data_IF_530768668209
#
_entry.id   IF_530768668209
#
_cell.length_a   1.000
_cell.length_b   1.000
_cell.length_c   1.000
_cell.angle_alpha   90.00
_cell.angle_beta   90.00
_cell.angle_gamma   90.00
#
_symmetry.space_group_name_H-M   'P 1'
#
loop_
_entity.id
_entity.type
_entity.pdbx_description
1 polymer ?
#
# COMPACT_ATOMS: atom_id res chain seq x y z
N UNK A 1 -7.00 -6.08 -10.28
CA UNK A 1 -7.65 -6.12 -8.79
C UNK A 1 -8.67 -6.98 -9.00
N UNK A 2 -9.02 -8.02 -7.52
CA UNK A 2 -9.31 -8.97 -6.87
C UNK A 2 -10.82 -8.40 -6.33
N UNK A 3 -11.78 -9.22 -6.27
CA UNK A 3 -12.93 -9.01 -5.89
C UNK A 3 -12.90 -9.47 -4.54
N UNK A 4 -13.17 -8.50 -3.33
CA UNK A 4 -13.61 -9.34 -1.70
C UNK A 4 -15.21 -9.26 -1.41
N UNK A 5 -15.65 -10.04 -1.01
CA UNK A 5 -16.85 -10.13 -0.74
C UNK A 5 -17.25 -9.67 0.49
N UNK A 6 -18.53 -8.86 0.59
CA UNK A 6 -18.82 -8.49 1.84
C UNK A 6 -19.10 -9.53 3.34
N UNK A 7 -18.38 -9.13 3.77
CA UNK A 7 -18.05 -10.38 5.21
C UNK A 7 -18.03 -8.88 6.37
N UNK A 8 -17.52 -10.06 7.74
CA UNK A 8 -16.94 -9.18 8.86
C UNK A 8 -15.51 -9.69 9.18
N UNK A 9 -14.66 -8.86 9.47
CA UNK A 9 -13.31 -9.16 10.01
C UNK A 9 -13.06 -8.38 11.50
N UNK A 10 -11.82 -8.52 11.80
CA UNK A 10 -11.45 -8.25 13.31
C UNK A 10 -11.80 -7.03 13.77
N UNK A 11 -12.10 -6.01 12.39
CA UNK A 11 -12.46 -4.71 12.43
C UNK A 11 -13.74 -4.25 12.28
N UNK A 12 -14.38 -5.49 12.20
CA UNK A 12 -15.97 -5.00 11.41
C UNK A 12 -16.25 -5.54 10.88
N UNK A 13 -17.46 -4.86 10.29
CA UNK A 13 -18.07 -5.63 9.06
C UNK A 13 -17.63 -4.38 7.71
N UNK A 14 -17.15 -5.10 6.61
CA UNK A 14 -17.34 -4.04 5.28
C UNK A 14 -17.93 -5.09 4.13
N UNK A 15 -18.47 -3.68 3.29
CA UNK A 15 -19.50 -4.30 1.88
C UNK A 15 -18.63 -4.48 1.11
N UNK A 16 -18.89 -5.29 -0.11
CA UNK A 16 -18.02 -5.83 -1.22
C UNK A 16 -17.34 -4.81 -1.47
N UNK A 17 -16.08 -5.26 -2.00
CA UNK A 17 -15.24 -4.11 -3.08
C UNK A 17 -13.97 -5.03 -3.53
N UNK A 18 -13.65 -4.22 -5.05
CA UNK A 18 -12.15 -4.52 -5.33
C UNK A 18 -11.22 -3.71 -4.72
N UNK A 19 -10.13 -4.89 -4.74
CA UNK A 19 -8.75 -4.10 -4.04
C UNK A 19 -7.70 -4.84 -5.65
N UNK A 20 -7.01 -3.93 -5.84
CA UNK A 20 -5.52 -3.91 -6.44
C UNK A 20 -4.67 -5.26 -5.39
N UNK A 21 -4.32 -6.61 -6.80
CA UNK A 21 -3.71 -7.74 -6.38
C UNK A 21 -2.43 -7.50 -5.89
N UNK A 22 -1.85 -6.53 -6.23
CA UNK A 22 -0.46 -6.74 -5.74
C UNK A 22 -0.39 -4.78 -5.12
N UNK A 23 0.52 -4.51 -4.34
CA UNK A 23 1.02 -2.76 -4.40
C UNK A 23 1.30 -2.44 -5.40
N UNK A 24 0.86 -0.77 -5.33
CA UNK A 24 1.53 -0.32 -6.42
C UNK A 24 2.66 -0.04 -7.12
N UNK A 25 3.11 -0.29 -8.27
CA UNK A 25 4.13 -0.58 -8.68
C UNK A 25 5.63 1.19 -9.01
N UNK A 26 6.58 0.79 -8.72
CA UNK A 26 7.28 2.33 -9.54
C UNK A 26 6.42 3.04 -10.81
N UNK A 27 6.92 1.70 -11.84
CA UNK A 27 5.84 2.05 -13.14
C UNK A 27 4.74 2.73 -13.15
N UNK A 28 4.04 2.52 -12.22
CA UNK A 28 2.51 2.82 -12.04
C UNK A 28 2.62 4.12 -11.29
N UNK A 29 3.19 4.36 -10.31
CA UNK A 29 3.21 5.52 -9.87
C UNK A 29 4.05 6.58 -10.34
N UNK A 30 5.29 6.00 -11.37
CA UNK A 30 6.11 7.15 -12.18
C UNK A 30 5.19 7.67 -13.46
N UNK A 31 3.91 6.80 -13.51
CA UNK A 31 3.17 7.50 -14.62
C UNK A 31 2.09 8.49 -14.65
N UNK A 32 1.60 8.30 -12.92
CA UNK A 32 0.94 9.30 -12.66
C UNK A 32 1.67 10.89 -12.18
N UNK A 33 3.20 10.79 -11.50
CA UNK A 33 3.91 11.73 -11.52
C UNK A 33 3.97 12.57 -12.74
N UNK A 34 4.28 11.79 -13.98
CA UNK A 34 4.62 12.39 -15.46
C UNK A 34 3.76 12.98 -15.84
N UNK A 35 2.47 12.53 -15.78
CA UNK A 35 1.37 12.77 -16.42
C UNK A 35 0.62 14.21 -15.88
N UNK A 36 0.65 14.39 -14.32
CA UNK A 36 0.43 15.32 -13.10
C UNK A 36 1.50 16.84 -13.15
N UNK A 37 2.67 16.30 -13.62
CA UNK A 37 3.58 16.94 -12.89
C UNK A 37 3.70 17.11 -11.38
N UNK A 38 3.05 16.10 -10.77
CA UNK A 38 3.34 16.08 -9.35
C UNK A 38 4.65 15.51 -8.90
N UNK A 39 5.46 16.12 -7.61
CA UNK A 39 6.59 16.03 -7.17
C UNK A 39 6.18 15.72 -5.87
N UNK A 40 6.31 13.97 -5.42
CA UNK A 40 6.28 14.02 -3.79
C UNK A 40 6.67 14.48 -3.22
N UNK A 41 6.36 14.23 -1.28
CA UNK A 41 7.16 15.07 -0.61
C UNK A 41 8.33 14.42 -0.22
N UNK A 42 8.84 13.54 -0.62
CA UNK A 42 10.34 13.04 -0.62
C UNK A 42 10.92 13.97 -1.99
N UNK A 43 10.30 14.12 -3.23
CA UNK A 43 11.15 14.55 -4.29
C UNK A 43 11.05 16.39 -3.40
N UNK A 44 10.06 16.81 -3.50
CA UNK A 44 9.92 18.11 -2.91
C UNK A 44 11.29 18.94 -1.70
N UNK A 45 10.80 17.86 -0.51
CA UNK A 45 12.38 17.55 0.33
C UNK A 45 13.31 17.82 -0.09
N UNK A 46 13.75 16.05 -0.92
CA UNK A 46 15.19 16.65 -1.54
C UNK A 46 15.54 17.51 -2.45
N UNK A 47 14.84 18.62 -2.86
CA UNK A 47 15.19 19.81 -3.92
C UNK A 47 14.63 19.16 -5.24
N UNK A 48 14.38 18.28 -5.44
CA UNK A 48 13.68 17.39 -6.36
C UNK A 48 13.02 18.28 -7.46
N UNK A 49 12.59 17.94 -8.81
CA UNK A 49 11.25 18.44 -9.76
C UNK A 49 10.80 17.01 -9.97
N UNK A 50 11.04 16.01 -9.65
CA UNK A 50 10.95 14.67 -10.68
C UNK A 50 11.21 13.84 -9.56
N UNK A 51 10.58 12.88 -9.59
CA UNK A 51 10.32 11.67 -8.59
C UNK A 51 11.42 10.60 -9.93
N UNK A 52 12.61 9.88 -8.99
CA UNK A 52 12.89 8.60 -9.65
C UNK A 52 13.13 7.63 -8.85
N UNK A 53 13.04 6.12 -9.18
CA UNK A 53 13.45 5.24 -8.57
C UNK A 53 14.53 4.24 -9.41
N UNK A 54 15.61 3.51 -8.82
CA UNK A 54 16.41 2.81 -9.44
C UNK A 54 16.09 2.31 -11.02
N UNK A 55 17.08 2.41 -11.60
CA UNK A 55 16.83 1.35 -12.99
C UNK A 55 16.68 0.04 -12.92
N UNK A 56 16.02 -0.04 -13.54
CA UNK A 56 14.83 -2.33 -13.70
C UNK A 56 14.04 -2.08 -12.47
N UNK A 57 13.66 -1.28 -11.49
CA UNK A 57 13.10 -1.72 -10.49
C UNK A 57 11.40 -1.13 -11.16
N UNK A 58 10.91 -1.20 -11.90
CA UNK A 58 9.86 -0.89 -12.98
C UNK A 58 9.03 -1.83 -11.98
N UNK A 59 8.99 -3.06 -11.92
CA UNK A 59 7.69 -3.69 -11.17
C UNK A 59 8.00 -3.75 -9.75
N UNK A 60 8.88 -3.11 -9.18
CA UNK A 60 8.63 -3.21 -7.28
C UNK A 60 7.72 -2.30 -7.34
N UNK A 61 7.35 -2.35 -5.46
CA UNK A 61 6.81 -1.61 -5.01
C UNK A 61 7.04 -0.20 -5.04
N UNK A 62 5.94 0.89 -5.35
CA UNK A 62 6.72 1.95 -4.75
C UNK A 62 7.20 2.57 -3.36
N UNK A 63 7.77 2.72 -2.75
CA UNK A 63 8.36 3.30 -1.85
C UNK A 63 8.71 4.59 -1.62
N UNK A 64 9.12 4.83 -0.33
CA UNK A 64 9.55 6.34 0.07
C UNK A 64 8.25 7.38 -0.37
N UNK A 65 6.94 7.27 -0.43
CA UNK A 65 6.09 7.95 -0.17
C UNK A 65 5.06 8.15 1.21
N UNK A 66 4.84 9.44 0.86
CA UNK A 66 3.51 9.78 2.02
C UNK A 66 2.67 8.88 2.06
N UNK A 67 1.72 9.34 2.84
CA UNK A 67 -0.14 8.98 2.74
C UNK A 67 -0.51 10.00 1.96
N UNK A 68 -0.16 11.71 2.16
CA UNK A 68 -0.73 12.45 1.11
C UNK A 68 -0.68 11.95 -0.33
N UNK A 69 0.81 11.62 -0.61
CA UNK A 69 1.11 10.92 -1.72
C UNK A 69 0.28 9.82 -2.14
N UNK A 70 -0.18 8.76 -1.40
CA UNK A 70 -0.82 7.18 -1.83
C UNK A 70 -2.12 8.00 -2.13
N UNK A 71 -2.65 9.26 -1.29
CA UNK A 71 -4.09 9.54 -1.99
C UNK A 71 -4.29 10.43 -3.07
N UNK A 72 -3.05 11.26 -3.55
CA UNK A 72 -3.12 11.57 -4.62
C UNK A 72 -3.17 10.96 -5.94
N UNK A 73 -1.86 9.82 -5.37
CA UNK A 73 -2.05 8.92 -6.86
C UNK A 73 -3.47 8.48 -6.83
N UNK A 74 -4.04 7.68 -5.72
CA UNK A 74 -4.79 6.70 -6.03
C UNK A 74 -6.59 7.70 -6.06
N UNK A 75 -6.56 8.79 -5.81
CA UNK A 75 -7.50 9.83 -6.52
C UNK A 75 -7.16 9.78 -7.73
N UNK A 76 -6.21 9.91 -8.34
CA UNK A 76 -5.70 10.19 -10.15
C UNK A 76 -6.06 9.13 -10.67
N UNK A 77 -6.09 8.00 -10.05
CA UNK A 77 -6.52 6.35 -10.73
C UNK A 77 -7.81 6.10 -10.56
N UNK A 78 -8.74 7.13 -10.15
CA UNK A 78 -10.44 6.70 -9.49
C UNK A 78 -10.38 5.63 -8.80
N UNK A 79 -9.40 5.74 -7.76
CA UNK A 79 -9.30 4.78 -6.87
C UNK A 79 -9.30 5.30 -4.92
N UNK A 80 -9.55 4.79 -4.43
CA UNK A 80 -9.10 5.33 -2.35
C UNK A 80 -7.81 4.21 -1.97
N UNK A 81 -7.61 4.49 -1.00
CA UNK A 81 -6.97 3.60 -0.19
C UNK A 81 -7.94 2.87 1.02
N UNK A 82 -7.52 1.71 0.99
CA UNK A 82 -8.42 0.86 2.29
C UNK A 82 -8.36 1.44 3.37
N UNK A 83 -9.23 0.86 3.91
CA UNK A 83 -9.15 0.86 5.27
C UNK A 83 -8.86 -0.07 5.77
N UNK A 84 -8.47 -0.14 7.24
CA UNK A 84 -7.78 -0.92 8.12
C UNK A 84 -8.86 -2.18 8.37
N UNK A 85 -10.08 -2.09 8.18
CA UNK A 85 -11.18 -3.41 7.73
C UNK A 85 -11.24 -3.72 6.67
N UNK A 86 -10.83 -3.15 5.46
CA UNK A 86 -11.12 -3.71 3.96
C UNK A 86 -9.67 -4.42 4.00
N UNK A 87 -8.34 -3.60 4.89
CA UNK A 87 -7.41 -4.57 4.64
C UNK A 87 -7.40 -5.64 5.30
N UNK A 88 -8.06 -5.95 6.39
CA UNK A 88 -7.83 -7.11 7.23
C UNK A 88 -8.47 -7.92 6.80
N UNK A 89 -9.60 -7.91 6.48
CA UNK A 89 -10.63 -8.83 5.12
C UNK A 89 -10.25 -9.27 4.23
N UNK A 90 -9.42 -8.23 3.65
CA UNK A 90 -8.48 -8.86 2.35
C UNK A 90 -7.25 -9.78 2.74
N UNK A 91 -6.51 -9.85 3.72
CA UNK A 91 -5.47 -9.78 4.20
C UNK A 91 -6.08 -11.52 4.74
N UNK A 92 -7.16 -12.25 4.11
CA UNK A 92 -7.45 -13.51 4.48
C UNK A 92 -6.39 -14.52 4.30
N UNK A 93 -6.23 -15.44 5.23
CA UNK A 93 -5.36 -16.66 4.91
C UNK A 93 -3.78 -15.92 4.57
N UNK A 94 -3.75 -15.07 4.28
CA UNK A 94 -2.34 -14.56 3.27
C UNK A 94 -1.01 -14.73 4.28
N UNK A 95 -1.14 -14.94 5.75
CA UNK A 95 -0.25 -15.22 6.34
C UNK A 95 0.73 -16.82 6.38
N UNK A 96 -0.33 -17.89 5.53
CA UNK A 96 0.10 -18.96 5.20
C UNK A 96 1.04 -18.36 3.99
N UNK A 97 0.83 -17.31 3.09
CA UNK A 97 1.06 -17.35 1.70
C UNK A 97 2.98 -17.63 1.66
N UNK A 98 3.58 -17.89 0.94
CA UNK A 98 4.93 -17.77 0.48
C UNK A 98 4.99 -16.32 -0.14
N UNK A 99 5.54 -15.76 0.55
CA UNK A 99 6.13 -13.96 0.23
C UNK A 99 7.36 -13.78 -0.33
N UNK A 100 7.89 -14.68 -1.20
CA UNK A 100 8.76 -15.26 -2.12
C UNK A 100 10.37 -14.29 -1.82
N UNK A 101 10.66 -14.72 -0.25
CA UNK A 101 11.67 -14.25 0.47
C UNK A 101 12.23 -12.69 0.29
N UNK A 102 12.84 -12.56 1.56
CA UNK A 102 13.64 -11.09 1.41
C UNK A 102 14.91 -11.23 0.13
N UNK A 103 14.86 -9.51 -0.19
CA UNK A 103 16.22 -9.26 -1.14
C UNK A 103 17.18 -8.61 -0.21
N UNK A 104 18.10 -9.21 -0.61
CA UNK A 104 19.40 -8.12 0.05
C UNK A 104 19.56 -6.52 -1.04
N UNK A 105 19.31 -5.50 -0.52
CA UNK A 105 19.10 -4.50 -0.12
C UNK A 105 18.12 -3.61 -1.29
N UNK A 106 16.85 -3.84 -0.99
CA UNK A 106 15.65 -3.58 -1.03
C UNK A 106 14.22 -3.89 -1.42
N UNK A 107 13.00 -4.25 -1.94
CA UNK A 107 12.21 -4.41 -1.89
C UNK A 107 12.31 -5.29 -3.60
N UNK A 108 11.41 -6.41 -3.50
CA UNK A 108 11.35 -7.32 -4.78
C UNK A 108 10.25 -7.08 -5.77
N UNK A 109 10.00 -7.35 -6.96
CA UNK A 109 9.13 -7.17 -8.07
C UNK A 109 7.91 -7.38 -7.13
N UNK A 110 6.88 -7.39 -7.57
CA UNK A 110 5.36 -7.52 -6.81
C UNK A 110 4.73 -9.15 -7.34
N UNK A 111 3.76 -9.40 -7.01
CA UNK A 111 3.89 -11.16 -7.25
C UNK A 111 4.61 -12.14 -7.27
N UNK A 112 6.12 -12.03 -7.02
CA UNK A 112 6.78 -12.95 -6.62
C UNK A 112 6.52 -13.92 -5.95
N UNK A 113 6.12 -13.67 -4.88
CA UNK A 113 5.50 -15.29 -4.67
C UNK A 113 4.16 -15.76 -4.51
N UNK A 114 3.40 -16.53 -3.73
CA UNK A 114 1.68 -17.13 -3.84
C UNK A 114 1.28 -15.85 -3.45
N UNK A 115 -0.23 -15.74 -4.07
CA UNK A 115 -1.33 -14.91 -3.90
C UNK A 115 -1.89 -15.84 -2.75
N UNK A 116 -2.89 -15.22 -1.84
CA UNK A 116 -3.76 -15.61 -0.92
C UNK A 116 -5.00 -16.33 -1.61
N UNK A 117 -6.24 -16.76 -0.64
CA UNK A 117 -7.23 -17.37 -1.15
C UNK A 117 -8.34 -16.49 -1.97
N UNK A 118 -7.93 -15.30 -1.95
CA UNK A 118 -8.42 -14.22 -2.75
C UNK A 118 -7.85 -13.63 -3.88
N UNK A 119 -6.56 -14.48 -4.63
CA UNK A 119 -5.45 -13.85 -5.52
C UNK A 119 -4.86 -12.35 -5.25
N UNK A 120 -4.67 -12.20 -3.68
CA UNK A 120 -3.53 -11.06 -3.34
C UNK A 120 -2.27 -11.69 -3.25
N UNK A 121 -0.94 -11.13 -3.89
CA UNK A 121 -0.34 -10.93 -3.27
C UNK A 121 0.73 -9.48 -2.71
N UNK A 122 1.50 -10.02 -1.58
CA UNK A 122 2.65 -9.68 -0.89
C UNK A 122 2.05 -8.69 0.06
N UNK A 123 0.95 -8.87 0.95
CA UNK A 123 0.18 -8.72 1.57
C UNK A 123 0.67 -8.72 3.28
N UNK A 124 1.83 -9.22 3.17
CA UNK A 124 2.57 -9.88 3.74
C UNK A 124 3.77 -9.88 3.41
N UNK A 125 4.82 -8.81 3.97
CA UNK A 125 6.37 -9.10 3.34
C UNK A 125 5.77 -8.46 2.02
N UNK A 126 6.98 -8.17 1.62
CA UNK A 126 6.86 -6.55 0.49
C UNK A 126 7.41 -5.29 1.35
N UNK A 127 6.48 -4.81 1.11
CA UNK A 127 6.33 -3.25 2.06
C UNK A 127 5.49 -3.63 2.74
N UNK A 128 5.49 -2.33 3.44
CA UNK A 128 4.54 -2.13 4.53
C UNK A 128 3.03 -0.64 3.95
N UNK A 129 2.05 -1.28 3.52
CA UNK A 129 0.25 -0.40 2.72
C UNK A 129 -0.03 0.68 4.20
N UNK A 130 -0.66 1.74 3.03
CA UNK A 130 -1.22 2.76 3.67
C UNK A 130 -2.29 2.24 3.92
N UNK A 131 -3.20 3.11 4.77
CA UNK A 131 -4.53 2.62 4.99
C UNK A 131 -5.18 4.44 5.18
N UNK A 132 -6.32 4.21 5.32
CA UNK A 132 -7.61 5.80 5.13
C UNK A 132 -7.32 5.84 6.38
N UNK A 133 -7.19 5.22 7.45
CA UNK A 133 -7.50 5.08 8.95
C UNK A 133 -6.71 6.06 9.19
N UNK A 134 -6.88 6.93 10.48
CA UNK A 134 -5.75 7.72 11.53
C UNK A 134 -6.71 6.74 13.01
N UNK A 135 -5.17 6.57 13.31
CA UNK A 135 -4.98 5.77 15.06
C UNK A 135 -4.83 6.90 16.00
N UNK A 136 -5.55 7.58 17.22
CA UNK A 136 -5.00 8.23 18.14
C UNK A 136 -4.15 7.34 19.39
N UNK A 137 -3.19 7.63 18.77
CA UNK A 137 -2.51 6.39 19.74
C UNK A 137 -1.33 8.00 21.01
N UNK A 138 -1.88 8.40 22.08
CA UNK A 138 -1.36 8.92 23.29
C UNK A 138 -0.81 10.36 22.94
N UNK A 139 -1.27 11.01 21.72
CA UNK A 139 -1.08 12.64 21.53
C UNK A 139 -1.71 13.41 20.81
N UNK A 140 -1.65 14.45 20.76
CA UNK A 140 -2.73 15.78 20.01
C UNK A 140 -2.64 15.28 18.69
N UNK A 141 -1.64 14.87 17.91
CA UNK A 141 -1.95 14.81 16.39
C UNK A 141 -2.33 13.09 16.36
N UNK A 142 -3.16 12.63 15.26
CA UNK A 142 -3.48 11.65 14.86
C UNK A 142 -2.92 10.82 13.86
N UNK A 143 -2.41 9.58 13.95
CA UNK A 143 -1.85 8.95 13.71
C UNK A 143 -1.62 8.27 11.80
N UNK A 144 -1.39 8.09 11.03
CA UNK A 144 -1.80 7.45 10.01
C UNK A 144 -1.12 6.10 10.00
N UNK A 145 -1.91 5.15 9.40
CA UNK A 145 -1.90 3.91 10.13
C UNK A 145 -1.18 2.77 8.88
N UNK A 146 -0.17 2.06 8.77
CA UNK A 146 0.25 0.98 7.92
C UNK A 146 -0.10 -0.32 8.34
N UNK A 147 0.09 -1.09 7.09
CA UNK A 147 -0.42 -2.53 7.61
C UNK A 147 0.48 -3.46 7.03
N UNK A 148 1.13 -4.94 7.11
CA UNK A 148 1.65 -5.86 6.59
C UNK A 148 3.33 -6.18 6.85
N UNK A 149 3.66 -5.47 7.68
CA UNK A 149 4.93 -5.04 8.01
C UNK A 149 5.19 -5.51 9.07
N UNK A 150 4.66 -6.49 9.80
CA UNK A 150 4.98 -7.52 10.88
C UNK A 150 3.75 -8.75 10.55
N UNK A 151 4.51 -10.27 10.78
CA UNK A 151 3.05 -11.26 10.59
C UNK A 151 2.14 -11.44 11.58
N UNK A 152 2.18 -10.33 11.99
CA UNK A 152 0.92 -10.72 13.27
C UNK A 152 -0.38 -9.11 12.16
N UNK A 153 0.07 -8.63 11.14
CA UNK A 153 -0.65 -7.25 10.70
C UNK A 153 -1.22 -6.42 11.70
N UNK A 154 -0.10 -5.91 12.76
CA UNK A 154 -0.76 -4.99 13.84
C UNK A 154 -0.72 -3.87 13.15
N UNK A 155 -1.62 -2.99 13.59
CA UNK A 155 -1.09 -1.07 12.88
C UNK A 155 0.08 -0.37 13.56
N UNK A 156 0.90 0.44 12.86
CA UNK A 156 1.80 0.99 12.75
C UNK A 156 1.78 2.16 12.57
N UNK A 157 1.81 3.71 13.72
CA UNK A 157 1.60 5.03 13.26
C UNK A 157 3.09 4.93 12.34
N UNK A 158 2.75 6.09 11.45
CA UNK A 158 3.66 6.56 10.70
C UNK A 158 3.96 7.79 10.82
N UNK A 159 4.73 8.69 10.89
CA UNK A 159 5.03 10.47 10.49
C UNK A 159 5.71 10.19 9.07
N UNK A 160 5.12 11.38 8.01
CA UNK A 160 6.29 11.70 6.59
C UNK A 160 6.23 10.37 5.76
N UNK A 161 7.33 9.77 5.42
CA UNK A 161 7.70 8.37 4.40
C UNK A 161 8.59 7.69 4.65
N UNK A 162 8.78 6.67 4.02
CA UNK A 162 9.82 5.93 4.41
C UNK A 162 10.44 4.68 3.46
N UNK A 163 10.95 4.56 3.00
CA UNK A 163 11.99 3.54 2.06
C UNK A 163 11.54 2.12 2.19
N UNK A 164 10.33 1.54 3.21
CA UNK A 164 9.68 0.63 3.12
C UNK A 164 8.51 0.59 3.55
N UNK A 165 7.56 1.84 3.39
CA UNK A 165 6.15 1.85 2.99
C UNK A 165 5.53 2.40 1.83
N UNK A 166 5.09 1.48 1.21
CA UNK A 166 4.07 2.02 -0.42
C UNK A 166 2.48 1.82 0.19
N UNK A 167 1.85 1.31 -1.24
CA UNK A 167 0.50 1.06 -0.44
C UNK A 167 -0.53 0.29 -2.37
N UNK A 168 -1.46 0.39 -1.83
CA UNK A 168 -2.27 -0.76 -2.60
C UNK A 168 -3.93 -0.33 -3.11
N UNK A 169 -4.31 0.07 -4.01
CA UNK A 169 -5.71 0.66 -4.08
C UNK A 169 -7.58 -0.19 -3.77
N UNK A 170 -7.99 0.67 -3.35
CA UNK A 170 -9.61 -0.39 -3.40
C UNK A 170 -10.41 0.81 -4.23
N UNK A 171 -11.36 0.37 -4.92
CA UNK A 171 -12.61 0.70 -5.65
C UNK A 171 -13.98 -0.14 -4.81
N UNK A 172 -14.97 0.73 -4.32
CA UNK A 172 -15.68 0.02 -3.39
C UNK A 172 -16.88 0.57 -4.19
N UNK A 173 -18.03 -0.52 -4.75
CA UNK A 173 -19.07 -0.55 -5.66
C UNK A 173 -20.36 0.06 -4.40
N UNK A 174 -20.76 1.43 -4.87
CA UNK A 174 -22.04 1.71 -3.62
C UNK A 174 -22.83 1.93 -4.13
#
# INVERSE_FOLDING_TARGET
MVWIPSGSCELGPVDGFWVDACPVTNQEFAAFTRETGYCPVACREAGQIQWRYPEGWDDHPVTDVSWVDAVAYAAWAGKALPTEAEWACAAHDALACDTGGAQPGGTRPVATGSPNGYGLYDVFGGVREWTADWHPIGGPVPLKVVKGGTRTGQPQPVHGHAGNIGFRCVVRTG
#
